data_IF_706340556177
#
_entry.id   IF_706340556177
#
_cell.length_a   1.000
_cell.length_b   1.000
_cell.length_c   1.000
_cell.angle_alpha   90.00
_cell.angle_beta   90.00
_cell.angle_gamma   90.00
#
_symmetry.space_group_name_H-M   'P 1'
#
loop_
_entity.id
_entity.type
_entity.pdbx_description
1 polymer ?
#
# COMPACT_ATOMS: atom_id res chain seq x y z
N UNK A 1 30.60 31.76 56.64
CA UNK A 1 31.91 30.68 56.70
C UNK A 1 31.44 29.18 57.33
N UNK A 2 31.01 28.30 56.67
CA UNK A 2 30.54 27.15 57.11
C UNK A 2 29.77 26.47 58.58
N UNK A 3 28.67 26.17 58.19
CA UNK A 3 28.23 24.56 58.58
C UNK A 3 28.08 24.42 60.18
N UNK A 4 27.24 24.28 61.42
CA UNK A 4 26.32 23.45 61.27
C UNK A 4 25.12 24.17 61.21
N UNK A 5 24.28 23.38 62.38
CA UNK A 5 23.49 22.33 62.64
C UNK A 5 21.60 22.09 62.89
N UNK A 6 21.81 20.90 62.74
CA UNK A 6 20.17 20.31 62.78
C UNK A 6 19.72 19.81 64.38
N UNK A 7 18.57 20.27 64.30
CA UNK A 7 17.55 19.94 65.33
C UNK A 7 16.40 19.15 65.16
N UNK A 8 16.35 18.27 65.57
CA UNK A 8 14.84 17.29 65.37
C UNK A 8 13.47 17.21 66.16
N UNK A 9 12.43 18.27 65.51
CA UNK A 9 11.19 17.96 66.62
C UNK A 9 9.77 17.43 65.60
N UNK A 10 9.61 16.16 66.58
CA UNK A 10 8.16 15.43 66.27
C UNK A 10 7.11 16.23 67.02
N UNK A 11 6.39 16.46 65.96
CA UNK A 11 5.06 16.92 66.82
C UNK A 11 3.95 16.18 65.85
N UNK A 12 2.98 15.67 66.78
CA UNK A 12 1.90 15.18 66.65
C UNK A 12 0.83 16.06 66.93
N UNK A 13 0.19 16.06 65.38
CA UNK A 13 -1.35 17.08 65.27
C UNK A 13 -2.31 15.73 64.67
N UNK A 14 -2.80 15.17 65.16
CA UNK A 14 -4.30 14.72 64.81
C UNK A 14 -5.19 15.26 64.42
N UNK A 15 -5.84 15.63 63.49
CA UNK A 15 -7.37 16.31 62.90
C UNK A 15 -7.77 15.61 61.72
N UNK A 16 -9.18 15.58 61.39
CA UNK A 16 -9.68 14.45 60.55
C UNK A 16 -10.32 15.56 59.30
N UNK A 17 -9.77 15.54 58.51
CA UNK A 17 -10.50 16.09 57.45
C UNK A 17 -10.64 15.82 56.12
N UNK A 18 -11.75 15.24 55.62
CA UNK A 18 -11.60 14.37 54.17
C UNK A 18 -11.16 14.70 52.85
N UNK A 19 -9.98 14.56 52.73
CA UNK A 19 -8.61 14.89 51.35
C UNK A 19 -9.93 14.13 50.43
N UNK A 20 -10.30 14.62 49.63
CA UNK A 20 -10.71 13.99 47.89
C UNK A 20 -9.56 13.43 47.16
N UNK A 21 -9.66 12.31 47.06
CA UNK A 21 -8.58 11.31 46.24
C UNK A 21 -8.35 11.72 45.05
N UNK A 22 -6.75 12.88 45.16
CA UNK A 22 -6.47 12.77 43.79
C UNK A 22 -6.06 11.42 42.20
N UNK A 23 -7.38 12.00 41.76
CA UNK A 23 -7.17 11.03 40.56
C UNK A 23 -6.52 10.94 39.59
N UNK A 24 -5.11 9.90 39.66
CA UNK A 24 -4.36 9.98 38.47
C UNK A 24 -4.92 10.36 36.94
N UNK A 25 -4.58 10.81 36.28
CA UNK A 25 -4.58 11.69 35.40
C UNK A 25 -4.25 10.28 34.02
N UNK A 26 -5.16 9.83 33.39
CA UNK A 26 -4.89 9.19 32.38
C UNK A 26 -4.78 9.54 31.18
N UNK A 27 -3.14 9.53 31.07
CA UNK A 27 -2.11 10.59 30.29
C UNK A 27 -2.34 9.49 28.76
N UNK A 28 -3.41 9.24 28.09
CA UNK A 28 -3.20 8.76 27.14
C UNK A 28 -2.15 9.09 25.84
N UNK A 29 -1.82 7.44 25.93
CA UNK A 29 -0.90 7.57 25.14
C UNK A 29 -1.10 7.21 24.00
N UNK A 30 -0.88 9.16 22.92
CA UNK A 30 -0.92 8.56 21.51
C UNK A 30 -0.43 7.74 20.70
N UNK A 31 -1.14 6.59 20.31
CA UNK A 31 -0.68 5.67 19.19
C UNK A 31 0.02 5.88 18.23
N UNK A 32 1.44 6.42 18.16
CA UNK A 32 2.19 6.59 16.95
C UNK A 32 0.75 6.66 15.36
N UNK A 33 0.45 7.50 14.85
CA UNK A 33 -0.16 7.50 13.87
C UNK A 33 0.76 6.84 12.41
N UNK A 34 0.19 5.92 12.16
CA UNK A 34 0.27 4.95 10.77
C UNK A 34 0.67 5.66 9.99
N UNK A 35 1.83 6.17 8.94
CA UNK A 35 1.94 7.41 8.06
C UNK A 35 1.22 7.27 7.16
N UNK A 36 0.46 8.27 6.51
CA UNK A 36 -0.99 8.10 5.75
C UNK A 36 -0.06 8.38 4.12
N UNK A 37 0.21 6.94 3.82
CA UNK A 37 0.81 6.63 2.47
C UNK A 37 -0.11 6.97 1.25
N UNK A 38 -0.22 8.01 1.18
CA UNK A 38 -0.99 8.37 -0.33
C UNK A 38 -0.89 7.65 -1.45
N UNK A 39 -1.48 7.11 -1.94
CA UNK A 39 -1.62 5.75 -2.96
C UNK A 39 -2.29 6.12 -4.10
N UNK A 40 -2.02 5.43 -5.37
CA UNK A 40 -2.96 5.42 -6.35
C UNK A 40 -3.62 3.68 -6.47
N UNK A 41 -4.60 3.10 -7.12
CA UNK A 41 -5.53 2.25 -6.85
C UNK A 41 -5.81 2.29 -8.35
N UNK A 42 -6.11 0.87 -9.12
CA UNK A 42 -7.24 0.32 -9.95
C UNK A 42 -7.91 -0.93 -9.58
N UNK A 43 -9.20 -0.98 -9.85
CA UNK A 43 -9.94 -2.11 -10.25
C UNK A 43 -9.91 -2.62 -11.60
N UNK A 44 -9.25 -3.88 -11.27
CA UNK A 44 -9.27 -4.19 -13.12
C UNK A 44 -10.63 -5.25 -13.26
N UNK A 45 -11.22 -4.48 -13.90
CA UNK A 45 -12.95 -5.47 -14.27
C UNK A 45 -12.36 -6.33 -15.69
N UNK A 46 -13.65 -7.15 -16.22
CA UNK A 46 -14.06 -8.31 -17.02
C UNK A 46 -14.50 -7.24 -18.21
N UNK A 47 -14.18 -7.79 -19.48
CA UNK A 47 -15.69 -7.62 -20.56
C UNK A 47 -16.57 -7.28 -20.14
N UNK A 48 -17.32 -7.95 -18.83
CA UNK A 48 -18.96 -8.15 -18.19
C UNK A 48 -18.71 -6.78 -17.22
N UNK A 49 -17.39 -5.94 -17.56
CA UNK A 49 -17.49 -5.03 -16.06
C UNK A 49 -17.39 -5.65 -14.81
N UNK A 50 -17.37 -6.80 -14.89
CA UNK A 50 -17.30 -7.35 -13.57
C UNK A 50 -15.90 -7.57 -12.63
N UNK A 51 -15.89 -6.33 -11.14
CA UNK A 51 -14.45 -6.51 -10.67
C UNK A 51 -13.73 -8.05 -10.10
N UNK A 52 -12.10 -7.87 -10.95
CA UNK A 52 -11.49 -8.99 -10.89
C UNK A 52 -9.97 -8.96 -10.13
N UNK A 53 -9.70 -8.06 -10.09
CA UNK A 53 -8.31 -7.66 -9.69
C UNK A 53 -8.32 -6.40 -9.03
N UNK A 54 -8.01 -5.96 -7.74
CA UNK A 54 -7.41 -4.98 -7.37
C UNK A 54 -6.05 -4.22 -7.23
N UNK A 55 -5.56 -3.68 -8.21
CA UNK A 55 -3.65 -3.17 -7.92
C UNK A 55 -3.33 -2.06 -7.47
N UNK A 56 -2.75 -1.59 -6.28
CA UNK A 56 -2.70 -0.24 -5.50
C UNK A 56 -1.46 0.05 -5.45
N UNK A 57 -0.86 1.17 -5.58
CA UNK A 57 0.67 1.08 -5.27
C UNK A 57 1.12 2.42 -4.34
N UNK A 58 1.69 2.98 -3.56
CA UNK A 58 2.71 4.37 -3.19
C UNK A 58 2.74 4.80 -4.28
N UNK A 59 2.54 6.60 -3.92
CA UNK A 59 2.70 7.71 -5.12
C UNK A 59 4.28 8.42 -4.36
N UNK A 60 5.27 7.23 -4.09
CA UNK A 60 6.39 7.77 -3.52
C UNK A 60 7.19 6.07 -3.82
N UNK A 61 8.32 5.97 -4.50
CA UNK A 61 9.26 4.88 -3.84
C UNK A 61 9.38 4.98 -2.41
N UNK A 62 10.19 3.44 -2.11
CA UNK A 62 10.62 3.27 -0.75
C UNK A 62 12.04 3.97 -0.36
N UNK A 63 12.50 3.72 0.58
CA UNK A 63 14.03 4.50 1.07
C UNK A 63 15.13 3.33 0.08
N UNK A 64 14.60 2.33 -0.19
CA UNK A 64 15.49 1.09 -0.65
C UNK A 64 15.59 1.28 -2.46
N UNK A 65 14.67 2.22 -2.97
CA UNK A 65 14.84 2.77 -4.20
C UNK A 65 13.64 1.70 -5.07
N UNK A 66 12.59 1.12 -4.40
CA UNK A 66 11.54 0.65 -5.31
C UNK A 66 10.47 0.46 -5.02
N UNK A 67 9.52 0.56 -5.91
CA UNK A 67 8.07 0.88 -6.00
C UNK A 67 7.24 -0.82 -5.55
N UNK A 68 6.29 -0.81 -4.13
CA UNK A 68 5.88 -2.11 -4.08
C UNK A 68 4.18 -1.77 -4.65
N UNK A 69 3.77 -2.37 -5.92
CA UNK A 69 2.64 -2.63 -6.39
C UNK A 69 1.80 -3.62 -5.06
N UNK A 70 1.09 -3.73 -4.86
CA UNK A 70 0.01 -4.58 -4.24
C UNK A 70 -1.28 -5.09 -4.80
N UNK A 71 -1.28 -6.46 -5.41
CA UNK A 71 -2.37 -6.97 -6.35
C UNK A 71 -3.00 -8.26 -5.59
N UNK A 72 -4.26 -7.96 -5.49
CA UNK A 72 -4.63 -8.45 -5.03
C UNK A 72 -6.42 -9.21 -5.74
N UNK A 73 -6.01 -10.82 -6.02
CA UNK A 73 -7.42 -11.28 -7.11
C UNK A 73 -8.24 -11.67 -6.50
N UNK A 74 -9.63 -10.88 -6.69
CA UNK A 74 -10.92 -10.66 -5.76
C UNK A 74 -12.12 -11.64 -7.05
N UNK A 75 -11.53 -12.24 -8.08
CA UNK A 75 -12.35 -12.65 -8.68
C UNK A 75 -12.67 -14.61 -8.11
N UNK A 76 -13.26 -15.47 -8.15
CA UNK A 76 -13.77 -16.69 -7.60
C UNK A 76 -12.70 -17.75 -8.49
N UNK A 77 -12.51 -18.55 -8.23
CA UNK A 77 -11.65 -19.89 -8.88
C UNK A 77 -10.67 -19.12 -10.06
N UNK A 78 -10.04 -18.21 -9.55
CA UNK A 78 -9.05 -17.93 -11.27
C UNK A 78 -8.49 -19.16 -11.76
N UNK A 79 -8.34 -18.98 -12.80
CA UNK A 79 -7.81 -19.98 -14.23
C UNK A 79 -6.53 -19.40 -14.73
N UNK A 80 -5.48 -19.86 -15.31
CA UNK A 80 -4.37 -19.89 -16.51
C UNK A 80 -4.42 -20.82 -17.22
N UNK A 81 -3.87 -20.63 -18.14
CA UNK A 81 -3.38 -22.07 -19.02
C UNK A 81 -2.12 -22.22 -18.39
N UNK A 82 -1.33 -23.26 -18.49
CA UNK A 82 -0.41 -23.80 -17.95
C UNK A 82 1.10 -23.42 -19.14
N UNK A 83 0.33 -23.10 -20.34
CA UNK A 83 1.54 -22.32 -21.62
C UNK A 83 0.95 -20.56 -21.09
N UNK A 84 0.61 -20.35 -20.75
CA UNK A 84 0.18 -18.64 -20.71
C UNK A 84 1.30 -17.90 -19.76
N UNK A 85 1.39 -16.63 -19.00
CA UNK A 85 1.70 -15.80 -18.18
C UNK A 85 0.13 -14.90 -18.25
N UNK A 86 0.05 -14.35 -17.05
CA UNK A 86 -0.40 -12.87 -17.22
C UNK A 86 0.43 -11.90 -16.64
N UNK A 87 0.33 -10.67 -17.75
CA UNK A 87 1.13 -9.22 -17.20
C UNK A 87 0.57 -8.27 -17.06
N UNK A 88 1.00 -7.62 -15.68
CA UNK A 88 0.46 -6.48 -15.86
C UNK A 88 1.01 -4.99 -16.63
N UNK A 89 0.46 -4.11 -16.74
CA UNK A 89 0.39 -3.13 -18.05
C UNK A 89 -0.18 -1.88 -17.17
N UNK A 90 0.74 -0.63 -17.38
CA UNK A 90 0.51 0.60 -16.76
C UNK A 90 0.33 1.38 -18.52
N UNK A 91 -1.52 1.86 -18.34
CA UNK A 91 -1.68 2.39 -19.01
C UNK A 91 -1.57 3.73 -19.56
N UNK A 92 -1.02 4.40 -20.40
CA UNK A 92 -0.74 5.86 -21.25
C UNK A 92 -2.12 6.43 -21.30
N UNK A 93 -2.43 8.02 -20.69
CA UNK A 93 -3.48 8.69 -21.30
C UNK A 93 -3.93 9.08 -22.54
N UNK A 94 -2.97 8.28 -23.40
CA UNK A 94 -3.22 8.85 -24.84
C UNK A 94 -3.42 7.26 -25.22
N UNK A 95 -5.33 6.94 -25.72
CA UNK A 95 -5.33 6.34 -26.62
C UNK A 95 -4.67 5.35 -27.31
N UNK A 96 -3.63 6.02 -28.01
CA UNK A 96 -2.54 5.47 -29.40
C UNK A 96 -1.18 5.21 -28.70
N UNK A 97 -0.98 5.47 -27.39
CA UNK A 97 0.40 5.22 -26.22
C UNK A 97 0.33 3.74 -25.98
N UNK A 98 2.00 3.82 -25.96
CA UNK A 98 2.47 2.30 -25.57
C UNK A 98 1.81 2.15 -24.58
N UNK A 99 1.75 1.30 -23.86
CA UNK A 99 1.58 0.51 -22.52
C UNK A 99 2.52 0.04 -21.96
N UNK A 100 3.30 -0.21 -20.30
CA UNK A 100 4.11 -0.19 -19.80
C UNK A 100 4.40 -1.56 -19.20
N UNK A 101 5.11 -2.56 -19.13
CA UNK A 101 5.34 -4.26 -18.39
C UNK A 101 5.65 -3.09 -17.12
N UNK A 102 4.81 -3.88 -16.14
CA UNK A 102 4.56 -3.90 -14.47
C UNK A 102 5.39 -5.27 -14.18
N UNK A 103 4.84 -5.97 -14.51
CA UNK A 103 5.70 -7.23 -13.65
C UNK A 103 4.41 -8.62 -14.38
N UNK A 104 4.84 -9.39 -14.04
CA UNK A 104 4.07 -10.58 -14.59
C UNK A 104 3.06 -11.07 -13.37
N UNK A 105 1.91 -11.32 -13.03
CA UNK A 105 0.73 -12.14 -12.07
C UNK A 105 0.87 -13.51 -12.03
N UNK A 106 0.80 -14.26 -10.70
CA UNK A 106 0.20 -15.55 -10.64
C UNK A 106 -1.04 -15.64 -10.26
N UNK A 107 -1.09 -16.86 -10.05
CA UNK A 107 -2.94 -17.44 -9.17
C UNK A 107 -3.17 -16.87 -7.60
N UNK A 108 -2.28 -16.52 -7.44
CA UNK A 108 -2.38 -16.32 -5.64
C UNK A 108 -2.76 -14.86 -5.60
N UNK A 109 -3.83 -15.58 -3.97
CA UNK A 109 -4.46 -14.18 -4.33
C UNK A 109 -4.17 -12.82 -3.29
N UNK A 110 -2.54 -12.86 -3.12
CA UNK A 110 -2.01 -11.85 -2.78
C UNK A 110 -0.92 -11.76 -3.56
N UNK A 111 -0.42 -10.42 -3.81
CA UNK A 111 0.64 -10.67 -4.65
C UNK A 111 1.37 -9.01 -4.67
N UNK A 112 2.84 -9.18 -4.07
CA UNK A 112 4.05 -7.79 -4.47
C UNK A 112 4.56 -7.77 -5.67
N UNK A 113 4.05 -6.68 -6.53
CA UNK A 113 5.19 -6.65 -7.90
C UNK A 113 6.00 -5.41 -6.98
N UNK A 114 7.65 -5.93 -7.23
CA UNK A 114 8.50 -4.99 -6.46
C UNK A 114 9.18 -4.64 -7.99
N UNK A 115 8.89 -2.87 -8.58
CA UNK A 115 9.35 -2.22 -9.51
C UNK A 115 10.54 -1.46 -8.82
N UNK A 116 11.42 -1.03 -9.81
CA UNK A 116 12.06 -0.16 -9.71
C UNK A 116 11.90 1.45 -9.65
N UNK A 117 12.02 2.32 -8.85
CA UNK A 117 12.02 3.72 -8.64
C UNK A 117 11.75 4.83 -10.06
N UNK A 118 12.60 4.31 -11.05
CA UNK A 118 12.75 5.22 -12.40
C UNK A 118 11.26 4.87 -12.73
N UNK A 119 10.52 3.86 -12.50
CA UNK A 119 9.07 3.71 -13.10
C UNK A 119 8.05 4.56 -12.57
N UNK A 120 8.73 5.23 -11.36
CA UNK A 120 7.08 5.94 -10.45
C UNK A 120 6.74 6.77 -11.38
N UNK A 121 7.36 7.51 -12.24
CA UNK A 121 6.42 8.87 -13.24
C UNK A 121 5.42 8.16 -13.91
N UNK A 122 5.67 6.75 -14.60
CA UNK A 122 4.76 5.83 -15.28
C UNK A 122 3.64 5.75 -14.72
N UNK A 123 4.34 5.45 -13.29
CA UNK A 123 3.41 4.60 -12.57
C UNK A 123 2.07 5.94 -12.17
N UNK A 124 2.46 7.42 -11.96
CA UNK A 124 2.04 8.66 -11.59
C UNK A 124 1.16 8.90 -12.54
N UNK A 125 1.85 8.94 -14.01
CA UNK A 125 1.11 9.46 -14.69
C UNK A 125 0.22 7.98 -16.18
N UNK A 126 0.03 6.95 -15.68
CA UNK A 126 -1.10 5.92 -15.81
C UNK A 126 -2.53 6.47 -15.83
N UNK A 127 -2.89 6.52 -16.57
CA UNK A 127 -4.59 6.72 -16.85
C UNK A 127 -5.24 5.54 -15.96
N UNK A 128 -4.77 4.31 -16.33
CA UNK A 128 -5.34 3.36 -15.56
C UNK A 128 -4.21 1.78 -16.00
N UNK A 129 -4.67 0.65 -15.46
CA UNK A 129 -4.15 -0.62 -15.31
C UNK A 129 -4.73 -1.75 -16.21
N UNK A 130 -3.96 -2.50 -16.99
CA UNK A 130 -4.33 -3.36 -17.60
C UNK A 130 -3.33 -4.90 -17.92
N UNK A 131 -4.45 -5.80 -17.71
CA UNK A 131 -3.41 -7.50 -18.02
C UNK A 131 -3.95 -8.01 -18.99
N UNK A 132 -2.97 -8.29 -19.50
CA UNK A 132 -3.09 -8.92 -21.02
C UNK A 132 -2.86 -10.92 -20.51
N UNK A 133 -3.10 -11.78 -21.30
CA UNK A 133 -2.79 -12.76 -21.67
C UNK A 133 -1.32 -13.53 -22.54
N UNK A 134 -0.45 -13.73 -21.97
CA UNK A 134 0.98 -13.38 -22.76
C UNK A 134 1.38 -14.76 -22.92
N UNK A 135 1.96 -15.37 -23.56
CA UNK A 135 3.52 -16.19 -23.43
C UNK A 135 4.04 -16.74 -22.71
N UNK A 136 4.76 -18.04 -22.51
CA UNK A 136 5.31 -17.98 -21.28
C UNK A 136 6.36 -17.00 -20.84
N UNK A 137 6.13 -16.63 -19.69
CA UNK A 137 7.44 -15.21 -19.44
C UNK A 137 6.81 -14.24 -19.36
N UNK A 138 5.66 -14.01 -20.13
CA UNK A 138 5.18 -12.72 -20.51
C UNK A 138 5.71 -12.51 -22.14
N UNK A 139 5.40 -10.99 -22.69
CA UNK A 139 5.48 -10.81 -23.64
C UNK A 139 7.19 -10.58 -24.48
N UNK A 140 7.59 -10.96 -24.87
CA UNK A 140 8.69 -11.03 -25.90
C UNK A 140 9.08 -9.42 -26.36
N UNK A 141 8.14 -8.78 -26.76
CA UNK A 141 8.32 -7.54 -27.45
C UNK A 141 8.10 -6.07 -26.62
N UNK A 142 7.80 -6.01 -25.26
CA UNK A 142 7.75 -5.20 -24.68
C UNK A 142 6.48 -4.50 -25.03
N UNK A 143 5.47 -5.14 -25.48
CA UNK A 143 4.14 -4.80 -26.07
C UNK A 143 3.01 -5.67 -25.27
N UNK A 144 2.06 -5.78 -25.29
CA UNK A 144 0.95 -6.69 -25.11
C UNK A 144 0.85 -7.87 -26.54
N UNK A 145 1.09 -8.60 -26.62
CA UNK A 145 1.53 -9.52 -27.78
C UNK A 145 0.13 -10.55 -27.57
N UNK A 146 -1.10 -11.09 -26.79
CA UNK A 146 -1.99 -11.33 -26.48
C UNK A 146 -3.16 -10.36 -25.90
N UNK A 147 -4.62 -10.95 -25.90
CA UNK A 147 -5.61 -10.39 -25.23
C UNK A 147 -5.50 -9.80 -23.86
N UNK A 148 -5.98 -8.25 -23.66
CA UNK A 148 -6.08 -7.82 -22.31
C UNK A 148 -7.24 -8.52 -21.97
N UNK A 149 -7.19 -8.95 -21.11
CA UNK A 149 -8.55 -9.75 -20.42
C UNK A 149 -9.03 -8.77 -19.00
N UNK A 150 -7.93 -8.26 -18.29
CA UNK A 150 -8.91 -7.15 -17.62
C UNK A 150 -8.46 -5.91 -17.73
N UNK A 151 -9.14 -4.56 -16.97
CA UNK A 151 -8.40 -3.67 -17.14
C UNK A 151 -9.24 -3.04 -16.16
N UNK A 152 -8.73 -1.27 -15.96
CA UNK A 152 -9.25 -0.13 -14.92
C UNK A 152 -8.82 1.40 -14.99
N UNK A 153 -9.52 2.13 -14.74
CA UNK A 153 -8.89 3.52 -14.45
C UNK A 153 -8.32 3.38 -13.57
N UNK A 154 -7.19 4.25 -13.24
CA UNK A 154 -6.22 4.33 -12.15
C UNK A 154 -7.08 5.83 -11.43
N UNK A 155 -6.93 5.88 -9.82
CA UNK A 155 -7.51 6.30 -9.13
C UNK A 155 -6.42 7.08 -7.84
N UNK A 156 -5.91 8.45 -7.75
CA UNK A 156 -5.23 8.65 -6.40
C UNK A 156 -6.70 8.51 -4.96
N UNK A 157 -5.82 7.49 -4.11
CA UNK A 157 -6.22 7.46 -2.03
C UNK A 157 -5.73 7.23 -1.65
#
# INVERSE_FOLDING_TARGET
MTVCTVALAVVLNTDDAARPASTPSAQIAQTPSAPTVTGMMAVLSDAAAQPTMLVSWPMQAGNDGRIELRVRIIMDHPMMDPNTSWQLWSMPADAGGVPRAVGLVGLEREQILSVDASMLKTLLEASGMGLSNEPPGGSPTGLPTGPMIFRGPSLTI
#
